data_IF_798338617007
#
_entry.id   IF_798338617007
#
_cell.length_a   1.000
_cell.length_b   1.000
_cell.length_c   1.000
_cell.angle_alpha   90.00
_cell.angle_beta   90.00
_cell.angle_gamma   90.00
#
_symmetry.space_group_name_H-M   'P 1'
#
loop_
_entity.id
_entity.type
_entity.pdbx_description
1 polymer ?
#
# COMPACT_ATOMS: atom_id res chain seq x y z
N UNK A 1 3.55 14.17 8.68
CA UNK A 1 2.93 13.36 8.18
C UNK A 1 1.34 13.44 9.32
N UNK A 2 0.79 12.86 8.58
CA UNK A 2 -0.71 12.63 9.14
C UNK A 2 -1.16 11.30 9.13
N UNK A 3 -2.44 11.39 10.25
CA UNK A 3 -2.64 9.81 10.59
C UNK A 3 -2.98 9.21 9.07
N UNK A 4 -2.47 7.75 9.04
CA UNK A 4 -3.08 7.26 7.83
C UNK A 4 -4.70 6.93 7.65
N UNK A 5 -5.14 6.99 6.00
CA UNK A 5 -6.49 6.67 6.15
C UNK A 5 -6.08 4.82 5.35
N UNK A 6 -7.88 4.61 5.31
CA UNK A 6 -8.44 3.50 4.77
C UNK A 6 -9.11 3.68 4.16
N UNK A 7 -9.23 3.01 2.95
CA UNK A 7 -10.36 3.21 2.04
C UNK A 7 -11.41 2.14 2.35
N UNK A 8 -12.67 2.45 3.19
CA UNK A 8 -13.43 2.23 3.48
C UNK A 8 -14.36 1.14 2.90
N UNK A 9 -14.46 -0.32 2.79
CA UNK A 9 -15.61 -1.25 1.87
C UNK A 9 -16.79 -0.78 2.79
N UNK A 10 -18.24 -1.46 1.83
CA UNK A 10 -19.22 -0.88 2.11
C UNK A 10 -19.60 -1.75 3.37
N UNK A 11 -19.44 -2.89 3.39
CA UNK A 11 -19.52 -3.33 5.17
C UNK A 11 -19.06 -2.53 6.39
N UNK A 12 -17.77 -1.79 5.92
CA UNK A 12 -17.04 -1.06 7.27
C UNK A 12 -17.51 0.50 7.03
N UNK A 13 -18.29 0.21 6.19
CA UNK A 13 -18.81 2.24 6.77
C UNK A 13 -19.16 2.49 7.55
N UNK A 14 -18.84 3.90 8.21
CA UNK A 14 -18.81 4.63 9.53
C UNK A 14 -18.22 4.07 10.38
N UNK A 15 -17.04 3.22 10.32
CA UNK A 15 -16.21 2.79 11.38
C UNK A 15 -14.94 3.53 11.07
N UNK A 16 -14.12 3.29 12.16
CA UNK A 16 -13.07 4.50 12.59
C UNK A 16 -11.58 3.61 11.44
N UNK A 17 -10.90 4.44 10.70
CA UNK A 17 -9.45 3.96 10.34
C UNK A 17 -8.46 3.35 11.20
N UNK A 18 -8.75 3.37 12.08
CA UNK A 18 -7.91 3.01 13.27
C UNK A 18 -7.86 1.95 13.83
N UNK A 19 -9.57 1.18 13.49
CA UNK A 19 -9.79 -0.20 13.46
C UNK A 19 -8.50 -0.89 13.05
N UNK A 20 -8.18 -0.51 11.71
CA UNK A 20 -7.84 -1.59 10.80
C UNK A 20 -5.86 -0.75 11.00
N UNK A 21 -5.89 0.57 10.48
CA UNK A 21 -4.70 0.75 10.67
C UNK A 21 -4.36 2.30 11.52
N UNK A 22 -3.30 2.52 12.18
CA UNK A 22 -2.38 3.13 13.00
C UNK A 22 -1.64 4.09 12.78
N UNK A 23 -0.85 3.69 11.66
CA UNK A 23 0.35 3.98 11.22
C UNK A 23 0.16 5.97 11.13
N UNK A 24 1.26 6.61 10.79
CA UNK A 24 1.22 7.95 10.25
C UNK A 24 1.79 7.80 8.68
N UNK A 25 1.12 8.42 7.74
CA UNK A 25 1.57 8.85 6.54
C UNK A 25 1.94 9.92 5.66
N UNK A 26 2.81 10.12 4.95
CA UNK A 26 2.94 11.17 3.72
C UNK A 26 3.27 10.75 2.26
N UNK A 27 2.88 11.48 1.30
CA UNK A 27 3.27 11.23 0.05
C UNK A 27 3.62 12.27 -0.17
N UNK A 28 4.75 11.76 -0.92
CA UNK A 28 6.26 11.88 -1.68
C UNK A 28 5.63 12.53 -2.95
N UNK A 29 5.26 13.76 -3.45
CA UNK A 29 5.75 14.11 -4.96
C UNK A 29 7.17 13.49 -5.55
N UNK A 30 6.90 12.69 -6.87
CA UNK A 30 8.43 12.50 -7.06
C UNK A 30 8.95 13.55 -8.09
N UNK A 31 7.71 14.41 -8.93
CA UNK A 31 8.36 15.26 -9.68
C UNK A 31 9.29 16.56 -9.21
N UNK A 32 10.49 16.57 -10.12
CA UNK A 32 11.53 17.70 -9.39
C UNK A 32 12.47 17.64 -8.05
N UNK A 33 12.55 16.22 -7.77
CA UNK A 33 12.81 15.81 -6.79
C UNK A 33 14.56 14.57 -7.84
N UNK A 34 15.61 14.82 -7.64
CA UNK A 34 16.37 13.95 -8.14
C UNK A 34 16.92 12.48 -7.80
N UNK A 35 16.55 12.13 -6.43
CA UNK A 35 16.52 10.95 -5.65
C UNK A 35 15.44 10.27 -5.97
N UNK A 36 14.23 10.78 -5.82
CA UNK A 36 12.91 9.76 -6.03
C UNK A 36 12.79 9.51 -7.68
N UNK A 37 13.23 10.37 -8.18
CA UNK A 37 13.65 10.42 -9.69
C UNK A 37 13.68 8.82 -9.89
N UNK A 38 14.96 8.68 -9.58
CA UNK A 38 15.89 7.62 -9.76
C UNK A 38 15.56 6.33 -8.80
N UNK A 39 14.59 6.35 -7.92
CA UNK A 39 14.23 5.55 -7.19
C UNK A 39 12.75 4.92 -8.37
N UNK A 40 12.33 5.93 -8.32
CA UNK A 40 11.19 5.55 -9.60
C UNK A 40 11.47 4.87 -11.14
N UNK A 41 12.57 5.38 -11.86
CA UNK A 41 13.48 4.57 -12.55
C UNK A 41 13.56 2.97 -12.02
N UNK A 42 13.91 2.67 -11.24
CA UNK A 42 14.83 1.63 -10.34
C UNK A 42 13.40 0.18 -10.32
N UNK A 43 12.58 1.34 -9.85
CA UNK A 43 11.04 0.81 -9.94
C UNK A 43 10.41 0.21 -11.42
N UNK A 44 10.50 1.06 -12.09
CA UNK A 44 10.21 1.17 -13.78
C UNK A 44 10.74 -0.18 -14.30
N UNK A 45 12.30 -0.30 -13.86
CA UNK A 45 13.24 -1.11 -14.48
C UNK A 45 13.22 -2.95 -14.00
N UNK A 46 12.65 -3.08 -12.49
CA UNK A 46 12.08 -3.67 -11.67
C UNK A 46 11.21 -4.53 -12.05
N UNK A 47 10.05 -3.67 -12.21
CA UNK A 47 8.39 -4.25 -12.38
C UNK A 47 8.13 -4.22 -14.11
N UNK A 48 8.77 -3.82 -14.86
CA UNK A 48 8.90 -3.50 -16.58
C UNK A 48 7.05 -2.81 -16.55
N UNK A 49 6.85 -2.14 -15.71
CA UNK A 49 5.88 -1.11 -16.11
C UNK A 49 6.28 0.32 -16.09
N UNK A 50 5.63 1.09 -16.83
CA UNK A 50 5.75 2.42 -17.08
C UNK A 50 5.21 3.19 -15.71
N UNK A 51 6.27 4.13 -14.96
CA UNK A 51 6.29 5.22 -14.62
C UNK A 51 4.85 5.82 -14.46
N UNK A 52 4.27 5.88 -15.58
CA UNK A 52 3.07 6.87 -15.76
C UNK A 52 1.70 5.57 -14.67
N UNK A 53 2.07 4.65 -14.41
CA UNK A 53 1.17 4.04 -13.83
C UNK A 53 1.66 4.07 -12.11
N UNK A 54 2.16 4.83 -11.79
CA UNK A 54 2.51 4.83 -10.17
C UNK A 54 2.05 6.02 -9.77
N UNK A 55 1.48 5.33 -8.72
CA UNK A 55 0.89 6.54 -7.72
C UNK A 55 2.70 7.50 -6.98
N UNK A 56 2.40 8.18 -6.56
CA UNK A 56 3.23 9.39 -5.83
C UNK A 56 3.84 8.14 -4.28
N UNK A 57 5.01 8.18 -4.10
CA UNK A 57 5.92 7.24 -3.04
C UNK A 57 4.77 7.64 -1.80
N UNK A 58 4.59 6.43 -1.35
CA UNK A 58 3.92 6.55 0.22
C UNK A 58 5.03 6.10 1.27
N UNK A 59 5.27 7.41 1.92
CA UNK A 59 5.90 6.89 3.22
C UNK A 59 5.21 6.65 4.71
N UNK A 60 5.54 5.32 4.89
CA UNK A 60 4.43 4.96 6.46
C UNK A 60 5.99 5.05 7.43
N UNK A 61 5.07 5.52 8.96
CA UNK A 61 5.87 5.47 10.10
C UNK A 61 4.89 4.85 10.54
N UNK A 62 5.58 3.73 11.75
CA UNK A 62 4.74 2.84 12.41
C UNK A 62 5.95 3.51 13.54
N UNK A 63 4.81 4.35 14.94
CA UNK A 63 5.40 3.83 16.38
C UNK A 63 5.17 2.59 17.22
N UNK A 64 5.73 2.45 18.38
CA UNK A 64 5.36 0.90 19.00
C UNK A 64 4.06 1.11 19.16
N UNK A 65 3.72 -0.47 18.88
CA UNK A 65 2.30 -1.26 19.23
C UNK A 65 1.41 -0.62 17.65
N UNK A 66 1.67 0.37 17.14
CA UNK A 66 1.31 1.32 15.62
C UNK A 66 0.98 -0.63 14.36
N UNK A 67 0.02 -0.74 13.99
CA UNK A 67 -0.22 -1.83 13.39
C UNK A 67 -1.17 -1.63 11.61
N UNK A 68 -0.69 -2.21 10.57
CA UNK A 68 -1.87 -2.74 9.56
C UNK A 68 -2.41 -3.78 9.66
N UNK A 69 -3.74 -3.96 10.39
CA UNK A 69 -4.41 -5.39 9.72
C UNK A 69 -4.39 -5.55 8.43
N UNK A 70 -3.88 -7.45 7.81
CA UNK A 70 -4.12 -7.79 6.96
C UNK A 70 -5.65 -7.28 5.83
N UNK A 71 -5.10 -6.89 4.37
CA UNK A 71 -5.71 -5.96 3.47
C UNK A 71 -5.29 -6.47 2.46
N UNK A 72 -5.93 -6.31 1.11
CA UNK A 72 -5.73 -5.83 -0.43
C UNK A 72 -5.07 -4.37 -0.72
N UNK A 73 -4.58 -4.37 -1.82
CA UNK A 73 -3.81 -3.56 -2.06
C UNK A 73 -4.86 -2.71 -3.54
N UNK A 74 -5.11 -3.92 -4.15
CA UNK A 74 -6.43 -3.76 -4.98
C UNK A 74 -7.62 -3.22 -4.09
N UNK A 75 -9.02 -2.92 -5.15
CA UNK A 75 -9.64 -2.09 -4.74
C UNK A 75 -10.91 -3.42 -5.91
N UNK A 76 -11.82 -4.19 -5.17
CA UNK A 76 -12.42 -5.15 -5.43
C UNK A 76 -14.35 -4.37 -5.48
N UNK A 77 -14.48 -4.27 -7.08
CA UNK A 77 -15.55 -3.04 -7.27
C UNK A 77 -16.65 -3.69 -6.59
N UNK A 78 -16.83 -4.61 -6.12
CA UNK A 78 -18.24 -5.72 -5.67
C UNK A 78 -18.07 -5.06 -3.98
N UNK A 79 -16.91 -4.43 -3.69
CA UNK A 79 -16.81 -4.23 -1.85
C UNK A 79 -17.37 -3.07 -1.71
N UNK A 80 -17.15 -2.27 -2.69
CA UNK A 80 -17.71 -0.86 -2.64
C UNK A 80 -18.52 -0.68 -3.49
N UNK A 81 -19.34 -1.30 -4.06
CA UNK A 81 -20.58 -0.90 -4.77
C UNK A 81 -21.51 0.20 -5.08
N UNK A 82 -21.36 0.21 -3.32
CA UNK A 82 -21.93 1.75 -3.14
C UNK A 82 -21.42 3.09 -3.02
N UNK A 83 -20.45 3.04 -3.31
CA UNK A 83 -19.73 4.05 -3.75
C UNK A 83 -19.40 4.14 -5.20
N UNK A 84 -20.02 5.44 -5.97
CA UNK A 84 -19.93 5.26 -7.22
C UNK A 84 -18.59 6.30 -7.54
N UNK A 85 -17.95 7.02 -6.86
CA UNK A 85 -16.49 7.57 -6.96
C UNK A 85 -15.34 6.21 -7.24
N UNK A 86 -15.55 5.80 -6.28
CA UNK A 86 -14.49 4.52 -6.13
C UNK A 86 -14.41 3.89 -7.57
N UNK A 87 -16.01 3.55 -7.54
CA UNK A 87 -16.39 2.55 -9.01
C UNK A 87 -15.52 3.05 -9.93
N UNK A 88 -15.93 4.29 -10.07
CA UNK A 88 -15.63 4.83 -11.91
C UNK A 88 -14.05 4.94 -11.73
N UNK A 89 -13.17 5.39 -10.29
CA UNK A 89 -11.86 5.04 -10.60
C UNK A 89 -11.05 3.68 -10.64
N UNK A 90 -11.66 2.47 -10.37
CA UNK A 90 -11.04 1.42 -10.59
C UNK A 90 -11.74 0.29 -11.10
N UNK A 91 -13.05 0.66 -12.15
CA UNK A 91 -13.14 -0.12 -12.98
C UNK A 91 -13.03 0.58 -14.61
N UNK A 92 -13.01 -1.13 -15.11
CA UNK A 92 -12.56 -0.81 -16.50
C UNK A 92 -10.54 -0.56 -16.28
N UNK A 93 -10.32 -0.58 -15.51
CA UNK A 93 -8.68 -0.83 -15.67
C UNK A 93 -8.14 0.57 -15.25
N UNK A 94 -8.82 1.25 -14.63
CA UNK A 94 -8.33 2.79 -14.65
C UNK A 94 -7.73 3.22 -13.94
N UNK A 95 -7.37 2.76 -12.00
CA UNK A 95 -6.38 3.27 -11.20
C UNK A 95 -6.24 2.01 -10.19
N UNK A 96 -6.93 1.09 -10.29
CA UNK A 96 -6.62 -0.06 -9.45
C UNK A 96 -5.29 -0.54 -9.46
N UNK A 97 -4.78 -1.24 -8.96
CA UNK A 97 -3.33 -1.51 -7.81
C UNK A 97 -3.05 -2.78 -8.75
N UNK A 98 -1.96 -2.73 -9.73
CA UNK A 98 -1.90 -4.34 -10.21
C UNK A 98 -0.52 -5.27 -9.09
N UNK A 99 0.67 -4.16 -7.95
CA UNK A 99 1.67 -4.64 -8.02
C UNK A 99 2.41 -3.56 -6.94
N UNK A 100 2.62 -3.88 -5.59
CA UNK A 100 3.39 -2.63 -4.95
C UNK A 100 4.46 -3.56 -4.35
N UNK A 101 5.31 -2.19 -4.29
CA UNK A 101 6.72 -2.48 -4.27
C UNK A 101 7.00 -1.99 -2.74
N UNK A 102 7.16 -2.73 -1.88
CA UNK A 102 7.95 -2.28 -0.47
C UNK A 102 9.86 -1.55 -0.10
N UNK A 103 9.54 -0.36 0.46
CA UNK A 103 11.14 -0.54 0.96
C UNK A 103 11.16 -0.17 2.01
N UNK A 104 11.99 -1.05 3.03
CA UNK A 104 12.13 -0.89 4.34
C UNK A 104 13.41 -0.02 4.37
N UNK A 105 12.61 1.22 4.81
CA UNK A 105 13.70 2.33 5.41
C UNK A 105 14.61 2.32 6.44
N UNK A 106 14.05 1.27 7.63
CA UNK A 106 15.38 1.08 8.83
C UNK A 106 14.97 -0.21 9.52
N UNK A 107 16.06 -0.40 10.18
CA UNK A 107 15.62 -1.49 10.75
C UNK A 107 15.19 -1.58 12.33
N UNK A 108 14.08 -2.51 12.44
CA UNK A 108 12.84 -2.91 13.39
C UNK A 108 14.08 -3.68 14.61
N UNK A 109 13.67 -3.51 15.84
CA UNK A 109 14.53 -4.35 16.56
C UNK A 109 13.51 -5.81 17.36
N UNK A 110 12.04 -5.63 17.24
CA UNK A 110 11.14 -6.81 17.22
C UNK A 110 10.12 -6.14 16.27
N UNK A 111 8.65 -7.41 15.48
CA UNK A 111 7.90 -7.25 15.33
C UNK A 111 8.03 -6.04 14.15
N UNK A 112 7.24 -5.92 13.23
CA UNK A 112 6.65 -5.36 12.19
C UNK A 112 7.13 -5.80 11.03
N UNK A 113 7.07 -6.92 10.64
CA UNK A 113 6.98 -7.77 9.62
C UNK A 113 5.37 -7.69 8.73
N UNK A 114 6.08 -7.59 7.55
CA UNK A 114 5.22 -7.70 6.45
C UNK A 114 4.55 -9.08 6.47
N UNK A 115 3.57 -9.94 6.93
CA UNK A 115 2.76 -11.03 6.96
C UNK A 115 1.65 -10.86 5.52
N UNK A 116 2.25 -12.42 4.77
CA UNK A 116 0.95 -12.72 3.98
C UNK A 116 0.43 -13.79 4.75
N UNK A 117 -1.02 -13.44 5.12
CA UNK A 117 -1.42 -14.80 6.31
C UNK A 117 -1.75 -15.83 5.13
N UNK A 118 -1.97 -15.64 3.60
CA UNK A 118 -2.67 -16.92 2.68
C UNK A 118 -1.25 -17.63 2.25
N UNK A 119 -0.07 -16.49 2.20
CA UNK A 119 1.23 -17.69 1.82
C UNK A 119 1.56 -18.99 2.10
N UNK A 120 1.15 -19.49 0.75
CA UNK A 120 1.84 -21.13 2.18
C UNK A 120 3.41 -20.80 1.46
N UNK A 121 3.87 -20.54 2.81
CA UNK A 121 5.41 -20.69 3.05
C UNK A 121 5.62 -22.27 2.52
N UNK A 122 6.64 -22.58 1.51
CA UNK A 122 7.38 -24.48 1.30
C UNK A 122 8.22 -24.12 1.70
N UNK A 123 8.51 -25.60 2.90
CA UNK A 123 9.04 -25.99 4.13
C UNK A 123 10.27 -25.82 3.23
N UNK A 124 11.13 -24.99 2.58
CA UNK A 124 12.51 -24.73 1.85
C UNK A 124 13.65 -25.18 2.47
N UNK A 125 14.40 -26.08 3.20
CA UNK A 125 15.58 -26.25 3.20
C UNK A 125 16.18 -24.77 4.39
N UNK A 126 16.71 -24.91 5.64
CA UNK A 126 17.85 -24.14 5.75
C UNK A 126 18.59 -24.57 5.34
N UNK A 127 19.79 -24.41 4.67
CA UNK A 127 21.44 -24.37 4.53
C UNK A 127 21.84 -23.44 5.48
#
# INVERSE_FOLDING_TARGET
MAKSGVALKDADRGKAAKEWRTSSQYFLPTMNDATLEKIDERVQFLTRLPISHAEYIQVLKYAHLEHYSAHHDFFDPAAYASNAEMLASVEHGAKNRLATVFFYLNNVSAGGETNFPRAQVSSGVVE
#
